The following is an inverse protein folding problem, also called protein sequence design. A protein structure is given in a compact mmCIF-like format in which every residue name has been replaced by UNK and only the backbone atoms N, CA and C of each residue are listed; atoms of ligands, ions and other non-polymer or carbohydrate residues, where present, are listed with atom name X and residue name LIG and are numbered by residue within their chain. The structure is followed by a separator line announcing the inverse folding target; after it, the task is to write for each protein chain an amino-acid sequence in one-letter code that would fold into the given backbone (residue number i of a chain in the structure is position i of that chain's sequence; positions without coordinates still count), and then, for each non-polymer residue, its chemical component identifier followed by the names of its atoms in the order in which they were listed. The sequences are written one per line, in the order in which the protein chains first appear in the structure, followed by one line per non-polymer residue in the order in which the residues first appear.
data_IF_463301629247
#
_entry.id   IF_463301629247
#
_cell.length_a   1.000
_cell.length_b   1.000
_cell.length_c   1.000
_cell.angle_alpha   90.00
_cell.angle_beta   90.00
_cell.angle_gamma   90.00
#
_symmetry.space_group_name_H-M   'P 1'
#
loop_
_entity.id
_entity.type
_entity.pdbx_description
1 polymer ?
#
# COMPACT_ATOMS: atom_id res chain seq x y z
N UNK A 1 -3.88 -5.39 -15.22
CA UNK A 1 -2.93 -3.82 -14.60
C UNK A 1 -2.87 -3.84 -12.97
N UNK A 2 -1.92 -3.52 -12.24
CA UNK A 2 -2.08 -3.09 -11.08
C UNK A 2 -1.68 -2.01 -10.38
N UNK A 3 -1.88 -1.32 -9.64
CA UNK A 3 -1.79 0.77 -9.64
C UNK A 3 -1.45 0.23 -8.29
N UNK A 4 -0.21 0.67 -7.70
CA UNK A 4 -0.26 1.12 -6.26
C UNK A 4 -0.26 2.33 -5.50
N UNK A 5 -1.04 2.87 -4.68
CA UNK A 5 -1.18 4.05 -4.31
C UNK A 5 -0.15 4.12 -2.91
N UNK A 6 0.26 5.16 -2.53
CA UNK A 6 1.07 5.22 -1.67
C UNK A 6 0.81 6.16 -0.45
N UNK A 7 -0.11 6.99 -0.65
CA UNK A 7 -0.81 8.32 0.10
C UNK A 7 -1.83 8.64 -0.61
N UNK A 8 -2.72 9.44 0.07
CA UNK A 8 -4.06 9.95 0.45
C UNK A 8 -3.94 11.55 0.15
N UNK A 9 -2.26 12.12 0.33
CA UNK A 9 -2.11 13.96 0.32
C UNK A 9 -0.82 13.80 -0.78
N UNK A 10 -0.79 15.17 -1.47
CA UNK A 10 0.62 15.47 -2.09
C UNK A 10 1.84 15.78 -1.28
N UNK A 11 1.57 15.75 0.33
CA UNK A 11 2.38 15.99 1.66
C UNK A 11 2.98 14.30 1.85
N UNK A 12 2.26 13.67 2.10
CA UNK A 12 2.24 12.33 2.35
C UNK A 12 3.66 11.67 1.23
N UNK A 13 2.77 11.52 -0.04
CA UNK A 13 3.03 11.49 -1.16
C UNK A 13 4.56 11.79 -1.53
N UNK A 14 4.95 13.10 -1.51
CA UNK A 14 6.54 13.50 -1.85
C UNK A 14 6.86 12.89 -0.25
N UNK A 15 6.76 13.11 0.46
CA UNK A 15 7.65 12.33 1.95
C UNK A 15 7.64 10.97 1.79
N UNK A 16 6.85 9.72 1.43
CA UNK A 16 6.54 8.41 0.76
C UNK A 16 7.98 8.47 0.11
N UNK A 17 7.60 9.09 -1.17
CA UNK A 17 8.33 8.53 -2.56
C UNK A 17 9.48 9.07 -3.02
N UNK A 18 9.92 10.25 -2.41
CA UNK A 18 10.99 11.35 -2.50
C UNK A 18 10.40 11.92 -4.11
N UNK A 19 9.10 11.92 -4.67
CA UNK A 19 8.60 12.64 -6.00
C UNK A 19 7.80 13.42 -5.69
N UNK A 20 7.85 14.70 -6.60
CA UNK A 20 7.32 15.97 -6.74
C UNK A 20 5.94 15.75 -6.14
N UNK A 21 5.11 16.61 -5.19
CA UNK A 21 4.11 16.69 -4.78
C UNK A 21 2.64 16.52 -6.02
N UNK A 22 3.30 17.56 -6.96
CA UNK A 22 2.84 17.49 -8.28
C UNK A 22 2.33 16.24 -8.76
N UNK A 23 3.09 15.30 -8.84
CA UNK A 23 2.40 13.80 -9.08
C UNK A 23 1.78 13.31 -8.47
N UNK A 24 0.77 13.40 -7.17
CA UNK A 24 0.27 12.83 -6.56
C UNK A 24 -0.80 12.26 -7.28
N UNK A 25 -1.68 13.27 -7.91
CA UNK A 25 -3.14 12.85 -8.40
C UNK A 25 -2.60 11.78 -9.95
N UNK A 26 -1.59 11.75 -10.28
CA UNK A 26 -1.56 11.03 -11.29
C UNK A 26 -1.67 9.60 -11.55
N UNK A 27 -1.66 8.61 -10.14
CA UNK A 27 -2.04 7.43 -9.81
C UNK A 27 -3.18 7.63 -9.60
N UNK A 28 -3.91 8.33 -9.55
CA UNK A 28 -5.74 8.51 -9.35
C UNK A 28 -6.52 8.68 -10.58
N UNK A 29 -5.74 9.42 -11.75
CA UNK A 29 -5.95 9.94 -12.92
C UNK A 29 -5.63 8.18 -13.68
N UNK A 30 -4.51 7.33 -13.78
CA UNK A 30 -4.36 6.41 -14.25
C UNK A 30 -5.59 5.31 -13.91
N UNK A 31 -6.45 5.30 -12.61
CA UNK A 31 -7.42 4.52 -12.19
C UNK A 31 -8.75 5.35 -13.25
N UNK A 32 -8.88 6.18 -12.71
CA UNK A 32 -10.14 6.95 -13.38
C UNK A 32 -10.00 6.50 -15.21
N UNK A 33 -9.02 6.71 -15.71
CA UNK A 33 -8.50 5.95 -17.39
C UNK A 33 -8.83 4.71 -17.40
N UNK A 34 -8.25 3.80 -16.35
CA UNK A 34 -8.51 2.60 -16.60
C UNK A 34 -9.99 2.21 -16.38
N UNK A 35 -10.35 2.59 -15.55
CA UNK A 35 -12.27 2.67 -15.25
C UNK A 35 -12.97 2.80 -16.40
N UNK A 36 -12.57 4.23 -17.12
CA UNK A 36 -13.14 4.86 -18.18
C UNK A 36 -13.22 3.63 -19.82
N UNK A 37 -11.98 2.93 -20.04
CA UNK A 37 -11.42 2.33 -20.50
C UNK A 37 -12.40 1.20 -20.87
N UNK A 38 -12.75 0.54 -19.39
CA UNK A 38 -13.28 -1.23 -18.81
C UNK A 38 -12.14 -1.77 -19.20
N UNK A 39 -10.94 -1.40 -19.01
CA UNK A 39 -9.45 -2.50 -18.85
C UNK A 39 -9.93 -3.27 -17.31
N UNK A 40 -9.16 -4.41 -17.55
CA UNK A 40 -9.10 -5.06 -16.43
C UNK A 40 -7.48 -4.63 -15.30
N UNK A 41 -8.53 -4.26 -13.80
CA UNK A 41 -7.27 -3.63 -13.17
C UNK A 41 -7.74 -4.00 -11.89
N UNK A 42 -6.51 -3.67 -10.70
CA UNK A 42 -6.52 -4.22 -9.10
C UNK A 42 -5.73 -2.74 -8.75
N UNK A 43 -6.49 -1.84 -7.99
CA UNK A 43 -5.68 -1.06 -7.16
C UNK A 43 -4.98 -1.30 -5.78
N UNK A 44 -4.35 -1.21 -5.20
CA UNK A 44 -3.89 -1.34 -4.12
C UNK A 44 -3.07 0.04 -3.41
N UNK A 45 -2.99 -0.26 -2.21
CA UNK A 45 -2.39 0.78 -1.04
C UNK A 45 -1.61 0.16 0.03
N UNK A 46 -0.37 0.64 -0.09
CA UNK A 46 0.83 0.65 1.32
C UNK A 46 -0.04 1.32 2.11
N UNK A 47 -0.88 1.03 3.11
CA UNK A 47 -1.55 1.00 3.94
C UNK A 47 -1.57 1.15 5.21
N UNK A 48 0.04 0.11 5.34
CA UNK A 48 0.05 -0.52 6.53
C UNK A 48 0.44 0.96 7.58
N UNK A 49 -0.34 0.43 8.88
CA UNK A 49 -1.10 1.81 10.16
C UNK A 49 0.69 2.10 10.74
N UNK A 50 1.63 1.60 10.11
CA UNK A 50 2.87 1.96 11.11
C UNK A 50 3.29 2.94 10.24
N UNK A 51 2.83 3.36 9.16
CA UNK A 51 3.30 4.46 7.90
C UNK A 51 2.17 5.18 7.29
N UNK A 52 0.78 4.80 7.23
CA UNK A 52 -0.13 5.33 6.97
C UNK A 52 -1.29 5.37 7.84
N UNK A 53 -1.07 6.81 8.41
CA UNK A 53 -2.46 6.66 9.95
C UNK A 53 -3.83 6.53 9.30
N UNK A 54 -4.69 6.58 10.17
CA UNK A 54 -5.92 5.52 9.70
C UNK A 54 -6.81 6.67 9.44
N UNK A 55 -6.87 7.81 9.27
CA UNK A 55 -7.55 9.30 8.70
C UNK A 55 -6.95 9.44 7.46
N UNK A 56 -5.53 9.01 7.01
CA UNK A 56 -4.92 9.31 5.99
C UNK A 56 -5.61 8.26 4.89
N UNK A 57 -5.62 6.75 5.51
CA UNK A 57 -6.15 5.95 4.72
C UNK A 57 -8.05 5.86 4.62
N UNK A 58 -8.62 6.71 5.01
CA UNK A 58 -9.77 7.15 4.99
C UNK A 58 -10.03 7.84 4.03
N UNK A 59 -9.02 8.93 3.95
CA UNK A 59 -9.13 10.01 2.51
C UNK A 59 -8.55 9.39 1.54
N UNK A 60 -7.84 7.86 1.42
CA UNK A 60 -7.75 7.42 0.02
C UNK A 60 -8.87 6.77 -0.48
N UNK A 61 -9.85 6.11 0.39
CA UNK A 61 -10.63 5.16 0.31
C UNK A 61 -11.92 6.37 -0.10
N UNK A 62 -12.04 7.52 0.13
CA UNK A 62 -12.95 8.35 -0.29
C UNK A 62 -12.40 8.88 -1.47
N UNK A 63 -11.13 9.35 -1.78
CA UNK A 63 -10.57 9.42 -2.79
C UNK A 63 -10.82 8.54 -3.59
N UNK A 64 -10.65 7.23 -3.64
CA UNK A 64 -11.22 6.31 -4.70
C UNK A 64 -12.67 6.25 -5.19
N UNK A 65 -13.17 6.38 -3.59
CA UNK A 65 -14.98 6.15 -3.69
C UNK A 65 -15.63 7.05 -5.13
N UNK A 66 -15.08 8.45 -4.88
CA UNK A 66 -15.42 9.47 -5.88
C UNK A 66 -15.10 9.04 -7.55
N UNK A 67 -14.20 8.02 -7.80
CA UNK A 67 -13.79 7.56 -9.06
C UNK A 67 -15.39 6.44 -8.82
N UNK A 68 -15.36 5.60 -8.74
CA UNK A 68 -16.45 4.49 -8.42
C UNK A 68 -16.30 3.91 -7.29
N UNK A 69 -17.68 3.34 -6.52
CA UNK A 69 -17.55 3.15 -5.00
C UNK A 69 -16.88 1.14 -4.95
N UNK A 70 -17.22 0.61 -5.87
CA UNK A 70 -16.70 -0.55 -6.20
C UNK A 70 -15.20 -0.41 -6.56
N UNK A 71 -14.44 0.27 -6.73
CA UNK A 71 -12.97 0.38 -6.55
C UNK A 71 -12.51 0.46 -5.68
N UNK A 72 -13.13 1.48 -4.86
CA UNK A 72 -13.05 1.95 -3.37
C UNK A 72 -13.09 0.03 -2.59
N UNK A 73 -14.50 -0.53 -2.94
CA UNK A 73 -14.64 -1.52 -1.92
C UNK A 73 -13.43 -2.57 -2.19
N UNK A 74 -13.03 -2.47 -3.50
CA UNK A 74 -12.20 -3.77 -4.11
C UNK A 74 -10.65 -3.19 -3.63
N UNK A 75 -10.42 -2.39 -2.92
CA UNK A 75 -9.15 -1.73 -2.56
C UNK A 75 -8.39 -3.18 -1.76
N UNK A 76 -7.22 -3.57 -2.64
CA UNK A 76 -6.51 -4.22 -1.45
C UNK A 76 -5.17 -3.87 -1.05
N UNK A 77 -5.20 -4.00 0.67
CA UNK A 77 -4.38 -3.42 1.02
C UNK A 77 -2.76 -4.20 1.62
N UNK A 78 -1.96 -3.60 1.74
CA UNK A 78 -0.63 -4.06 1.89
C UNK A 78 -0.01 -3.56 3.27
N UNK A 79 0.64 -4.42 3.76
CA UNK A 79 1.89 -4.23 5.24
C UNK A 79 3.13 -4.53 4.78
N UNK A 80 3.62 -3.54 5.38
CA UNK A 80 5.46 -3.83 5.38
C UNK A 80 5.52 -4.82 5.92
N UNK A 81 6.34 -6.13 5.27
CA UNK A 81 7.00 -7.03 6.19
C UNK A 81 8.47 -6.78 6.30
N UNK A 82 9.16 -7.26 7.09
CA UNK A 82 10.68 -7.13 7.63
C UNK A 82 11.42 -7.99 6.80
N UNK A 83 11.75 -7.64 5.48
CA UNK A 83 12.57 -8.38 4.89
C UNK A 83 14.19 -8.42 5.22
N UNK A 84 14.87 -9.25 5.13
CA UNK A 84 16.22 -9.15 5.86
C UNK A 84 17.05 -7.90 5.10
N UNK A 85 17.02 -7.22 3.87
CA UNK A 85 17.82 -6.28 3.69
C UNK A 85 17.64 -4.78 4.13
N UNK A 86 15.98 -5.01 4.31
CA UNK A 86 15.34 -3.65 4.49
C UNK A 86 15.66 -3.50 5.93
N UNK A 87 15.47 -4.59 7.20
CA UNK A 87 16.13 -4.58 8.51
C UNK A 87 17.54 -3.96 8.12
N UNK A 88 18.89 -4.19 7.21
CA UNK A 88 20.11 -3.70 7.09
C UNK A 88 19.94 -2.11 7.25
N UNK A 89 19.11 -1.68 6.01
CA UNK A 89 18.61 -0.33 5.48
C UNK A 89 18.30 0.14 6.57
N UNK A 90 17.50 -0.16 7.28
CA UNK A 90 16.65 0.77 8.45
C UNK A 90 17.78 1.25 9.48
N UNK A 91 18.67 -0.07 10.45
CA UNK A 91 19.64 -0.27 11.00
C UNK A 91 20.75 1.03 10.84
N UNK A 92 20.81 0.60 9.48
CA UNK A 92 22.49 1.75 8.61
C UNK A 92 21.69 3.47 8.47
N UNK A 93 20.30 3.48 8.88
CA UNK A 93 19.79 4.73 8.95
C UNK A 93 19.47 5.34 10.40
N UNK A 94 20.06 4.36 11.77
CA UNK A 94 19.34 4.99 13.03
C UNK A 94 18.29 4.29 13.33
N UNK A 95 17.17 3.29 12.40
CA UNK A 95 16.04 3.25 12.78
C UNK A 95 16.24 1.86 13.53
N UNK A 96 15.94 1.25 14.62
CA UNK A 96 15.74 0.23 14.83
C UNK A 96 14.29 -0.56 14.76
N UNK A 97 14.68 -1.57 13.62
CA UNK A 97 13.72 -2.48 12.85
C UNK A 97 13.16 -3.22 13.65
N UNK A 98 13.60 -3.71 15.09
CA UNK A 98 13.12 -4.13 15.98
C UNK A 98 11.74 -3.10 16.40
N UNK A 99 11.99 -2.12 17.33
CA UNK A 99 10.91 -1.30 17.34
C UNK A 99 9.68 -1.41 16.89
N UNK A 100 10.28 -0.78 15.49
CA UNK A 100 9.40 -0.80 14.17
C UNK A 100 8.36 -1.83 13.81
N UNK A 101 8.61 -3.01 14.06
CA UNK A 101 7.86 -3.99 13.65
C UNK A 101 7.35 -4.87 15.02
N UNK A 102 8.01 -4.87 16.28
CA UNK A 102 7.37 -5.03 17.61
C UNK A 102 5.96 -4.56 17.90
N UNK A 103 5.81 -3.57 17.78
CA UNK A 103 4.03 -2.77 17.75
C UNK A 103 3.32 -3.21 17.05
N UNK A 104 3.11 -4.10 15.75
CA UNK A 104 2.15 -5.66 15.30
C UNK A 104 2.76 -6.80 15.78
N UNK A 105 1.65 -7.27 16.94
CA UNK A 105 1.67 -8.51 17.56
C UNK A 105 1.18 -9.74 16.10
N UNK A 106 1.99 -9.57 15.55
CA UNK A 106 1.93 -10.62 14.07
C UNK A 106 2.97 -11.92 14.81
N UNK A 107 2.09 -12.89 15.80
CA UNK A 107 1.93 -14.13 15.45
C UNK A 107 0.77 -14.57 15.35
N UNK A 108 0.09 -15.69 14.36
CA UNK A 108 0.80 -16.50 13.47
C UNK A 108 -0.05 -16.50 12.40
N UNK A 109 0.44 -17.12 11.25
CA UNK A 109 0.34 -18.74 10.88
C UNK A 109 1.39 -18.86 9.71
N UNK A 110 1.91 -20.17 9.74
CA UNK A 110 2.98 -20.95 8.58
C UNK A 110 1.98 -20.66 7.49
N UNK A 111 2.42 -19.78 6.10
CA UNK A 111 1.48 -20.29 5.00
C UNK A 111 1.63 -22.28 5.13
N UNK A 112 0.75 -22.83 5.04
CA UNK A 112 0.53 -24.69 4.94
C UNK A 112 1.30 -24.50 2.88
N UNK A 113 2.29 -24.49 3.04
CA UNK A 113 2.64 -25.34 1.69
C UNK A 113 2.05 -26.61 1.36
N UNK A 114 0.52 -25.83 0.35
CA UNK A 114 -0.27 -27.21 -0.37
C UNK A 114 1.06 -27.72 -0.80
N UNK A 115 1.29 -29.36 -0.39
CA UNK A 115 2.22 -30.06 -1.00
C UNK A 115 0.80 -31.05 -1.73
N UNK A 116 0.41 -30.80 -3.11
CA UNK A 116 -0.11 -31.36 -3.30
C UNK A 116 -0.11 -31.39 -4.99
N UNK A 117 0.98 -31.88 -4.86
CA UNK A 117 0.87 -32.79 -6.66
C UNK A 117 -0.49 -33.29 -7.27
N UNK A 118 -0.98 -33.27 -8.74
CA UNK A 118 -1.70 -34.26 -8.58
C UNK A 118 -1.32 -35.56 -9.15
N UNK A 119 -2.23 -36.64 -8.53
CA UNK A 119 -2.61 -37.67 -9.83
C UNK A 119 -4.07 -38.21 -9.40
#
# INVERSE_FOLDING_TARGET
MRVSLKAATPQAFSFRTGASPEFYELPFRAVEHLWSSGARFHVAAMSDPRIMPREERERLIERLAEIDRSIASSLEEEVCDPYETTLVRMAARGLDPCAFFKASAWRSAPAQVASGVRA
#
